data_IF_739992308195
#
_entry.id   IF_739992308195
#
_cell.length_a   1.000
_cell.length_b   1.000
_cell.length_c   1.000
_cell.angle_alpha   90.00
_cell.angle_beta   90.00
_cell.angle_gamma   90.00
#
_symmetry.space_group_name_H-M   'P 1'
#
loop_
_entity.id
_entity.type
_entity.pdbx_description
1 polymer ?
#
# COMPACT_ATOMS: atom_id res chain seq x y z
N UNK A 1 11.26 -11.63 -6.52
CA UNK A 1 9.62 -11.86 -6.11
C UNK A 1 8.65 -11.78 -6.99
N UNK A 2 7.76 -12.50 -6.90
CA UNK A 2 6.88 -13.36 -7.68
C UNK A 2 5.75 -11.91 -7.61
N UNK A 3 4.67 -11.81 -7.91
CA UNK A 3 3.86 -10.99 -7.60
C UNK A 3 2.24 -11.63 -8.22
N UNK A 4 1.43 -11.95 -7.26
CA UNK A 4 -0.22 -12.39 -7.96
C UNK A 4 -0.60 -11.11 -8.74
N UNK A 5 -1.60 -10.93 -9.47
CA UNK A 5 -1.70 -10.05 -10.14
C UNK A 5 -3.33 -9.69 -9.31
N UNK A 6 -3.70 -10.73 -8.80
CA UNK A 6 -4.94 -10.73 -8.03
C UNK A 6 -5.26 -10.17 -6.41
N UNK A 7 -3.65 -9.85 -6.39
CA UNK A 7 -3.78 -9.63 -4.79
C UNK A 7 -2.59 -7.69 -5.00
N UNK A 8 -2.90 -6.95 -6.32
CA UNK A 8 -2.29 -5.99 -7.01
C UNK A 8 -3.00 -4.99 -6.67
N UNK A 9 -2.95 -4.02 -5.54
CA UNK A 9 -4.07 -2.94 -5.80
C UNK A 9 -3.75 -1.63 -6.58
N UNK A 10 -2.55 -1.32 -7.20
CA UNK A 10 -2.43 -0.43 -8.09
C UNK A 10 -0.82 -0.89 -9.17
N UNK A 11 -0.97 -0.74 -10.06
CA UNK A 11 0.23 -0.65 -10.98
C UNK A 11 0.56 0.59 -11.43
N UNK A 12 1.65 0.91 -11.14
CA UNK A 12 2.38 2.69 -12.08
C UNK A 12 1.01 3.54 -11.80
N UNK A 13 0.01 3.78 -10.75
CA UNK A 13 -0.68 4.59 -10.93
C UNK A 13 -0.32 5.75 -10.72
N UNK A 14 -0.74 6.56 -11.70
CA UNK A 14 -0.83 8.33 -11.65
C UNK A 14 -1.33 8.90 -10.51
N UNK A 15 -0.71 9.43 -9.02
CA UNK A 15 -1.90 9.85 -7.95
C UNK A 15 -0.89 11.43 -7.73
N UNK A 16 -1.89 12.74 -8.56
CA UNK A 16 -1.87 14.14 -8.25
C UNK A 16 -2.54 14.62 -7.57
N UNK A 17 -3.62 13.70 -6.79
CA UNK A 17 -4.72 14.59 -6.06
C UNK A 17 -5.05 13.12 -4.97
N UNK A 18 -5.48 13.69 -3.93
CA UNK A 18 -5.82 12.41 -3.05
C UNK A 18 -6.92 10.98 -3.57
N UNK A 19 -6.63 9.69 -3.93
CA UNK A 19 -6.88 9.31 -4.95
C UNK A 19 -6.69 7.70 -4.50
N UNK A 20 -8.17 6.40 -3.95
CA UNK A 20 -7.74 5.18 -4.08
C UNK A 20 -6.84 4.69 -4.76
N UNK A 21 -6.69 3.41 -4.47
CA UNK A 21 -6.37 2.15 -5.61
C UNK A 21 -6.58 1.76 -6.72
N UNK A 22 -6.76 2.00 -7.72
CA UNK A 22 -7.29 1.50 -8.86
C UNK A 22 -7.74 -0.06 -8.99
N UNK A 23 -7.13 -1.25 -7.77
CA UNK A 23 -7.97 -2.34 -7.94
C UNK A 23 -8.09 -2.31 -6.48
N UNK A 24 -9.32 -2.88 -5.89
CA UNK A 24 -10.02 -3.22 -4.62
C UNK A 24 -9.52 -5.37 -4.57
N UNK A 25 -9.22 -5.67 -3.73
CA UNK A 25 -9.06 -7.03 -3.31
C UNK A 25 -10.06 -7.50 -2.59
N UNK A 26 -10.47 -8.74 -2.69
CA UNK A 26 -11.82 -8.98 -2.44
C UNK A 26 -11.43 -10.48 -1.80
N UNK A 27 -11.39 -10.72 -0.84
CA UNK A 27 -11.24 -12.00 0.13
C UNK A 27 -11.65 -13.41 0.15
N UNK A 28 -12.94 -12.79 -0.87
CA UNK A 28 -14.03 -13.89 -1.02
C UNK A 28 -15.10 -14.02 -0.12
N UNK A 29 -14.50 -13.85 1.32
CA UNK A 29 -15.32 -14.09 2.80
C UNK A 29 -14.72 -13.13 3.39
N UNK A 30 -15.70 -12.82 4.50
CA UNK A 30 -15.36 -12.10 5.71
C UNK A 30 -13.91 -12.71 6.36
N UNK A 31 -13.22 -12.39 6.28
CA UNK A 31 -11.70 -13.47 6.99
C UNK A 31 -10.74 -12.24 7.68
N UNK A 32 -9.89 -12.70 8.60
CA UNK A 32 -8.92 -11.63 8.38
C UNK A 32 -7.86 -12.41 8.01
N UNK A 33 -6.82 -11.89 7.36
CA UNK A 33 -5.73 -12.36 6.77
C UNK A 33 -4.52 -11.38 7.52
N UNK A 34 -3.76 -12.84 7.98
CA UNK A 34 -2.45 -11.57 8.60
C UNK A 34 -2.21 -13.02 9.98
N UNK A 35 -3.39 -13.41 10.42
CA UNK A 35 -2.79 -13.89 11.80
C UNK A 35 -2.10 -15.55 11.32
N UNK A 36 -1.19 -16.60 11.69
CA UNK A 36 -1.21 -17.45 11.47
C UNK A 36 -0.01 -17.40 10.10
N UNK A 37 -0.24 -16.39 9.07
CA UNK A 37 1.11 -16.01 7.92
C UNK A 37 1.11 -14.35 8.21
N UNK A 38 1.96 -13.77 8.66
CA UNK A 38 2.29 -12.46 8.14
C UNK A 38 2.32 -11.95 6.72
N UNK A 39 1.27 -10.95 6.83
CA UNK A 39 1.04 -10.00 5.65
C UNK A 39 1.96 -9.32 5.50
N UNK A 40 2.50 -8.87 4.14
CA UNK A 40 3.00 -7.60 3.91
C UNK A 40 1.75 -6.42 2.67
N UNK A 41 1.58 -5.67 2.69
CA UNK A 41 1.47 -4.75 1.59
C UNK A 41 3.16 -3.83 1.69
N UNK A 42 3.09 -3.75 0.25
CA UNK A 42 4.46 -3.20 -0.54
C UNK A 42 3.86 -2.05 -1.55
N UNK A 43 4.39 -1.08 -1.05
CA UNK A 43 4.39 -0.20 -2.01
C UNK A 43 5.57 0.49 -2.24
N UNK A 44 5.67 0.79 -3.90
CA UNK A 44 6.98 0.77 -4.64
C UNK A 44 6.40 1.93 -5.26
N UNK A 45 7.35 2.97 -5.17
CA UNK A 45 7.30 4.25 -5.61
C UNK A 45 8.18 4.44 -7.00
N UNK A 46 6.98 4.27 -8.36
CA UNK A 46 7.87 4.12 -9.96
C UNK A 46 8.36 5.58 -10.23
N UNK A 47 7.83 6.56 -9.84
CA UNK A 47 7.65 7.98 -9.99
C UNK A 47 7.67 8.90 -8.74
N UNK A 48 9.02 9.84 -8.97
CA UNK A 48 8.93 10.33 -7.29
C UNK A 48 7.89 11.35 -7.50
N UNK A 49 7.85 11.51 -5.91
CA UNK A 49 6.54 12.10 -4.99
C UNK A 49 6.99 13.02 -4.35
N UNK A 50 6.97 14.54 -4.95
CA UNK A 50 7.04 15.46 -4.64
C UNK A 50 6.35 16.22 -3.76
N UNK A 51 6.81 16.44 -2.71
CA UNK A 51 5.99 17.83 -1.53
C UNK A 51 5.68 18.00 -0.29
N UNK A 52 4.84 19.06 0.55
CA UNK A 52 4.75 18.99 1.23
C UNK A 52 4.03 17.78 2.64
N UNK A 53 2.97 17.03 1.83
CA UNK A 53 2.29 16.27 2.45
C UNK A 53 1.81 14.95 1.39
N UNK A 54 2.23 14.06 1.60
CA UNK A 54 1.88 12.60 0.97
C UNK A 54 2.35 11.47 2.05
N UNK A 55 1.13 10.77 1.83
CA UNK A 55 0.48 9.67 2.42
C UNK A 55 0.07 8.19 2.42
N UNK A 56 0.47 7.07 2.50
CA UNK A 56 -0.57 5.84 1.97
C UNK A 56 -0.94 5.24 3.39
N UNK A 57 -2.34 4.76 2.43
CA UNK A 57 -3.23 4.31 3.90
C UNK A 57 -3.59 2.68 3.56
N UNK A 58 -3.58 1.68 4.30
CA UNK A 58 -4.45 0.69 4.03
C UNK A 58 -5.89 0.59 4.70
N UNK A 59 -6.65 0.60 3.54
CA UNK A 59 -8.13 0.68 4.06
C UNK A 59 -8.77 -0.98 4.00
N UNK A 60 -9.86 -1.32 4.95
CA UNK A 60 -10.52 -2.17 4.85
C UNK A 60 -12.22 -1.57 4.97
N UNK A 61 -12.90 -2.78 4.52
CA UNK A 61 -14.64 -2.21 4.60
C UNK A 61 -15.14 -3.89 4.46
N UNK A 62 -16.02 -3.94 5.51
CA UNK A 62 -17.19 -5.61 4.40
C UNK A 62 -18.23 -5.19 3.49
N UNK A 63 -17.83 -4.51 3.19
CA UNK A 63 -19.10 -3.78 1.45
C UNK A 63 -17.79 -2.93 0.68
N UNK A 64 -18.15 -3.70 -0.54
CA UNK A 64 -17.22 -2.89 -2.06
C UNK A 64 -18.16 -1.62 -2.17
N UNK A 65 -16.61 -0.76 -2.18
CA UNK A 65 -17.27 0.86 -2.39
C UNK A 65 -17.93 1.46 -1.33
N UNK A 66 -17.88 1.02 -0.11
CA UNK A 66 -17.94 1.79 0.83
C UNK A 66 -17.94 1.54 1.94
N UNK A 67 -17.97 2.68 3.19
CA UNK A 67 -17.51 1.83 4.96
C UNK A 67 -16.13 1.96 4.64
N UNK A 68 -15.39 2.13 3.95
CA UNK A 68 -13.69 2.09 4.46
C UNK A 68 -13.32 2.52 5.41
N UNK A 69 -12.06 2.08 6.27
CA UNK A 69 -11.73 2.40 7.68
C UNK A 69 -10.18 2.16 7.00
N UNK A 70 -9.31 3.39 7.96
CA UNK A 70 -7.73 3.08 7.75
C UNK A 70 -7.57 1.93 9.12
N UNK A 71 -6.73 1.03 8.39
CA UNK A 71 -6.43 -0.15 9.38
C UNK A 71 -4.67 0.23 9.82
N UNK A 72 -4.06 1.19 8.64
CA UNK A 72 -2.64 1.43 8.62
C UNK A 72 -2.16 2.32 7.92
N UNK A 73 -1.35 3.13 8.61
CA UNK A 73 -0.67 4.59 7.33
C UNK A 73 0.64 4.46 7.27
N UNK A 74 1.24 5.10 6.24
CA UNK A 74 2.61 5.61 6.04
C UNK A 74 3.21 7.11 5.71
N UNK A 75 4.14 7.50 5.73
CA UNK A 75 4.32 8.98 4.89
C UNK A 75 5.46 8.32 3.97
N UNK A 76 4.92 8.80 2.67
CA UNK A 76 5.42 8.80 1.77
C UNK A 76 6.20 9.90 0.92
N UNK A 77 6.02 11.28 1.71
CA UNK A 77 5.99 12.17 1.29
C UNK A 77 7.80 12.48 0.86
N UNK A 78 8.37 13.26 -0.86
CA UNK A 78 9.51 13.33 -0.98
C UNK A 78 9.96 12.04 -1.36
N UNK A 79 9.51 11.14 -1.46
CA UNK A 79 10.06 9.70 -1.67
C UNK A 79 9.89 9.42 -3.26
N UNK A 80 11.45 9.14 -3.44
CA UNK A 80 11.76 9.23 -4.76
C UNK A 80 11.77 7.67 -5.42
N UNK A 81 11.92 8.12 -7.17
CA UNK A 81 11.42 6.83 -7.56
C UNK A 81 12.00 5.20 -7.13
N UNK A 82 11.83 4.41 -6.80
CA UNK A 82 12.48 3.22 -6.22
C UNK A 82 12.57 2.81 -5.05
N UNK A 83 11.94 3.68 -4.28
CA UNK A 83 11.22 3.60 -2.89
C UNK A 83 10.38 3.03 -2.41
N UNK A 84 10.93 1.81 -2.25
CA UNK A 84 9.56 0.82 -0.73
C UNK A 84 9.33 1.21 0.23
N UNK A 85 8.04 1.32 0.86
CA UNK A 85 7.37 1.42 1.69
C UNK A 85 6.51 -0.22 2.12
N UNK A 86 6.87 -0.44 3.25
CA UNK A 86 6.13 -1.46 3.70
C UNK A 86 5.44 -1.63 4.93
N UNK A 87 3.77 -2.34 4.58
CA UNK A 87 3.13 -2.22 5.58
C UNK A 87 2.80 -3.45 6.74
N UNK A 88 2.90 -3.81 7.30
CA UNK A 88 2.67 -5.11 8.24
C UNK A 88 1.12 -5.06 8.34
N UNK A 89 0.00 -6.46 7.70
CA UNK A 89 -1.36 -6.20 7.63
C UNK A 89 -1.54 -6.16 8.68
N UNK A 90 -2.53 -5.16 9.70
CA UNK A 90 -3.07 -5.73 10.68
C UNK A 90 -4.04 -6.79 10.72
N UNK A 91 -4.14 -7.23 12.28
CA UNK A 91 -5.70 -8.10 12.35
C UNK A 91 -6.51 -7.74 12.80
N UNK A 92 -6.99 -6.80 11.70
CA UNK A 92 -8.20 -5.49 11.69
C UNK A 92 -8.15 -5.93 10.82
N UNK A 93 -8.06 -6.66 9.76
CA UNK A 93 -8.53 -6.79 8.07
C UNK A 93 -10.04 -7.33 8.10
N UNK A 94 -10.84 -6.95 7.04
CA UNK A 94 -12.30 -7.23 6.66
C UNK A 94 -12.33 -7.67 5.32
N UNK A 95 -12.80 -8.13 4.71
CA UNK A 95 -13.22 -8.73 3.40
C UNK A 95 -13.17 -8.31 2.71
N UNK A 96 -13.44 -6.43 2.02
CA UNK A 96 -12.48 -5.99 1.38
C UNK A 96 -11.00 -5.08 2.20
N UNK A 97 -10.03 -5.15 1.05
CA UNK A 97 -9.24 -4.11 0.72
C UNK A 97 -8.74 -2.92 -0.43
N UNK A 98 -8.13 -1.82 0.27
CA UNK A 98 -7.42 -0.99 -0.77
C UNK A 98 -6.32 -0.17 0.11
N UNK A 99 -6.41 0.37 -1.04
CA UNK A 99 -4.84 1.90 -0.42
C UNK A 99 -5.46 2.79 -0.80
N UNK A 100 -5.65 4.02 0.27
CA UNK A 100 -6.20 5.44 -0.37
C UNK A 100 -4.36 6.18 0.10
N UNK A 101 -4.30 6.65 -0.83
CA UNK A 101 -2.68 7.57 -1.72
C UNK A 101 -3.49 9.19 -0.93
N UNK A 102 -3.08 9.64 -0.23
CA UNK A 102 -3.25 10.97 0.29
C UNK A 102 -2.48 11.63 -0.25
N UNK A 103 -2.61 12.76 -1.18
CA UNK A 103 -1.54 13.71 -1.77
C UNK A 103 -1.77 14.61 -1.69
N UNK A 104 -0.98 15.96 -1.54
CA UNK A 104 -1.33 17.38 -1.17
C UNK A 104 -1.09 18.39 -2.39
N UNK A 105 -1.51 19.33 -2.39
CA UNK A 105 -1.28 20.41 -3.37
C UNK A 105 0.13 20.29 -4.03
N UNK A 106 0.43 20.04 -5.21
CA UNK A 106 1.63 20.16 -5.66
C UNK A 106 2.31 18.86 -6.07
N UNK A 107 2.04 17.80 -5.43
CA UNK A 107 2.66 17.08 -5.18
C UNK A 107 2.04 15.46 -6.61
N UNK A 108 3.17 15.45 -7.24
CA UNK A 108 2.60 13.83 -8.38
C UNK A 108 3.72 13.44 -8.54
N UNK A 109 3.12 12.01 -8.65
CA UNK A 109 3.62 10.28 -8.66
C UNK A 109 3.47 9.39 -8.75
N UNK A 110 3.85 8.47 -9.04
CA UNK A 110 3.25 7.08 -9.61
C UNK A 110 3.74 6.00 -8.65
N UNK A 111 2.61 5.02 -8.16
CA UNK A 111 3.12 4.11 -7.36
C UNK A 111 2.05 2.62 -7.53
N UNK A 112 2.69 1.84 -7.53
CA UNK A 112 2.43 0.63 -7.58
C UNK A 112 2.83 -0.45 -5.83
N UNK A 113 1.49 -1.26 -6.23
CA UNK A 113 1.07 -1.29 -4.28
C UNK A 113 0.67 -2.65 -4.54
N UNK A 114 1.07 -4.19 -3.50
CA UNK A 114 0.65 -5.13 -4.03
C UNK A 114 0.15 -5.71 -2.33
N UNK A 115 -0.29 -6.78 -1.78
CA UNK A 115 -0.59 -7.68 -1.45
C UNK A 115 0.91 -8.98 -1.06
N UNK A 116 1.82 -9.10 -0.22
CA UNK A 116 2.11 -10.33 -0.40
C UNK A 116 2.31 -11.16 0.95
N UNK A 117 2.58 -12.37 1.12
CA UNK A 117 3.09 -13.41 2.23
C UNK A 117 4.75 -13.56 1.76
N UNK A 118 5.10 -12.73 0.97
CA UNK A 118 6.61 -12.94 1.58
C UNK A 118 7.98 -11.70 1.85
N UNK A 119 8.18 -12.51 2.75
CA UNK A 119 9.25 -11.24 3.64
C UNK A 119 9.70 -10.06 2.15
N UNK A 120 9.32 -8.82 2.41
CA UNK A 120 9.68 -7.76 1.81
C UNK A 120 11.44 -7.67 2.09
N UNK A 121 12.33 -7.86 1.26
CA UNK A 121 13.84 -7.75 1.47
C UNK A 121 14.30 -5.96 1.73
N UNK A 122 14.76 -5.84 2.68
CA UNK A 122 15.17 -4.30 3.05
C UNK A 122 16.20 -3.91 2.26
N UNK A 123 17.60 -4.75 2.06
CA UNK A 123 18.82 -4.85 1.38
C UNK A 123 19.31 -3.74 1.63
N UNK A 124 19.08 -3.55 3.46
CA UNK A 124 20.11 -2.21 3.96
C UNK A 124 21.19 -2.68 4.35
N UNK A 125 22.46 -1.90 3.76
CA UNK A 125 23.42 -1.68 4.38
C UNK A 125 23.65 -1.26 5.09
N UNK A 126 24.38 -1.63 6.60
CA UNK A 126 24.73 -1.41 7.62
C UNK A 126 26.55 -1.18 7.76
N UNK A 127 26.75 -0.05 8.70
CA UNK A 127 27.81 0.36 8.74
C UNK A 127 29.42 -0.74 9.37
N UNK A 128 30.25 -1.34 8.60
CA UNK A 128 30.79 -1.76 9.85
C UNK A 128 31.26 -1.10 10.73
N UNK A 129 31.83 -1.51 11.94
CA UNK A 129 32.43 -1.82 13.23
C UNK A 129 33.75 -0.65 13.02
#
# INVERSE_FOLDING_TARGET
MIIDSRLEFSVKQSVAATAVSTNVIDLTSERNIGPGRTMWVVLKVSTTIAGTTAAAALQTSDTEGSAYADIASINIKDAVAGTQFVIGVPYANKRFLRMNYTIGTGSAGAVSAWLTDQEPASWQAYPDA
#
